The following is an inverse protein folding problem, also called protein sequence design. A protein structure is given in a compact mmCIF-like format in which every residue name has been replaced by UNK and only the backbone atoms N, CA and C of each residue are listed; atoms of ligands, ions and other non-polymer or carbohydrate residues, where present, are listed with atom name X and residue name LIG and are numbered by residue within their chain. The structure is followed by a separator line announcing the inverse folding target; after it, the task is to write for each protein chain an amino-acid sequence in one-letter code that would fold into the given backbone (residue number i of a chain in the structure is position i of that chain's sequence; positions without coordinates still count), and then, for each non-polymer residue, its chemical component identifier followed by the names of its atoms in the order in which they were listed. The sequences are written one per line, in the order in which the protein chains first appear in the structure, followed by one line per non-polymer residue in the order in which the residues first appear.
data_IF_978765422302
#
_entry.id   IF_978765422302
#
_cell.length_a   1.000
_cell.length_b   1.000
_cell.length_c   1.000
_cell.angle_alpha   90.00
_cell.angle_beta   90.00
_cell.angle_gamma   90.00
#
_symmetry.space_group_name_H-M   'P 1'
#
loop_
_entity.id
_entity.type
_entity.pdbx_description
1 polymer ?
#
# COMPACT_ATOMS: atom_id res chain seq x y z
N UNK A 1 -3.02 7.63 -9.45
CA UNK A 1 -3.60 7.40 -8.66
C UNK A 1 -3.59 8.87 -7.51
N UNK A 2 -4.61 9.68 -7.68
CA UNK A 2 -4.41 11.07 -6.77
C UNK A 2 -5.23 10.79 -5.60
N UNK A 3 -4.30 11.09 -4.66
CA UNK A 3 -4.70 10.32 -3.30
C UNK A 3 -5.13 11.84 -2.93
N UNK A 4 -5.52 11.72 -1.57
CA UNK A 4 -5.72 12.66 -0.54
C UNK A 4 -4.53 13.35 0.35
N UNK A 5 -3.41 12.22 0.50
CA UNK A 5 -1.82 13.20 0.59
C UNK A 5 -1.29 13.88 0.15
N UNK A 6 -1.66 13.71 -1.77
CA UNK A 6 -1.41 14.53 -3.01
C UNK A 6 -2.60 16.01 -3.05
N UNK A 7 -3.42 15.56 -2.37
CA UNK A 7 -4.41 17.40 -2.32
C UNK A 7 -3.46 17.82 -1.14
N UNK A 8 -3.25 17.77 -0.28
CA UNK A 8 -2.94 17.99 1.43
C UNK A 8 -1.58 18.78 0.29
N UNK A 9 -1.02 18.21 -0.05
CA UNK A 9 -0.06 18.54 -0.45
C UNK A 9 0.37 19.59 -1.62
N UNK A 10 -0.54 19.42 -2.39
CA UNK A 10 -1.31 20.57 -3.53
C UNK A 10 -1.60 22.02 -2.65
N UNK A 11 -2.30 21.82 -1.75
CA UNK A 11 -2.74 22.96 -1.61
C UNK A 11 -1.68 23.75 -0.21
N UNK A 12 -0.54 23.18 0.36
CA UNK A 12 0.33 23.31 0.82
C UNK A 12 1.12 24.25 0.10
N UNK A 13 1.43 23.18 -0.96
CA UNK A 13 2.48 24.27 -1.97
C UNK A 13 1.67 25.50 -2.39
N UNK A 14 0.21 25.44 -2.40
CA UNK A 14 0.09 26.68 -3.31
C UNK A 14 -0.69 27.86 -2.50
N UNK A 15 -0.62 27.84 -1.08
CA UNK A 15 -0.77 28.19 -0.15
C UNK A 15 0.97 28.84 0.53
N UNK A 16 1.63 27.78 0.83
CA UNK A 16 3.00 28.34 0.93
C UNK A 16 3.80 29.17 0.05
N UNK A 17 3.28 29.24 -1.65
CA UNK A 17 3.95 29.93 -2.41
C UNK A 17 3.37 31.43 -2.35
N UNK A 18 2.16 31.36 -1.94
CA UNK A 18 1.23 32.86 -1.77
C UNK A 18 1.25 33.20 -0.34
N UNK A 19 1.83 32.65 0.08
CA UNK A 19 2.44 33.53 1.68
C UNK A 19 3.50 34.04 1.26
N UNK A 20 4.43 33.25 0.55
CA UNK A 20 5.70 33.52 0.48
C UNK A 20 6.23 34.77 -0.87
N UNK A 21 5.21 34.61 -1.67
CA UNK A 21 4.78 35.93 -2.28
C UNK A 21 4.72 37.14 -2.05
N UNK A 22 3.28 37.23 -0.48
CA UNK A 22 3.43 38.43 0.17
C UNK A 22 4.15 38.79 0.62
N UNK A 23 4.43 37.81 1.65
CA UNK A 23 5.94 38.18 2.72
C UNK A 23 6.84 39.06 1.83
N UNK A 24 7.37 38.22 0.63
CA UNK A 24 8.24 39.06 0.07
C UNK A 24 8.16 39.65 -0.63
N UNK A 25 6.93 40.39 -0.80
CA UNK A 25 6.72 41.47 -1.60
C UNK A 25 6.59 42.50 -1.01
N UNK A 26 6.55 42.47 0.68
CA UNK A 26 6.65 43.17 1.48
C UNK A 26 7.39 43.75 2.17
N UNK A 27 8.75 42.82 1.91
CA UNK A 27 9.74 42.87 2.01
C UNK A 27 11.10 43.43 1.22
N UNK A 28 10.66 43.10 -0.21
CA UNK A 28 12.08 43.82 -1.26
C UNK A 28 11.05 43.84 -2.80
N UNK A 29 9.73 44.14 -2.34
CA UNK A 29 8.82 44.34 -3.92
C UNK A 29 8.95 43.18 -4.40
N UNK A 30 8.87 43.43 -5.73
CA UNK A 30 8.82 42.51 -7.01
C UNK A 30 9.90 41.27 -6.84
N UNK A 31 10.99 42.04 -6.39
CA UNK A 31 12.19 40.72 -6.23
C UNK A 31 11.96 39.90 -4.92
N UNK A 32 11.13 40.26 -4.11
CA UNK A 32 10.69 39.83 -2.81
C UNK A 32 9.79 38.64 -3.33
N UNK A 33 9.07 39.29 -3.87
CA UNK A 33 7.78 37.99 -4.17
C UNK A 33 8.17 36.79 -4.70
N UNK A 34 9.02 37.42 -6.05
CA UNK A 34 9.31 35.93 -6.72
C UNK A 34 10.79 35.04 -5.70
N UNK A 35 11.71 35.69 -4.97
CA UNK A 35 12.49 34.84 -4.45
C UNK A 35 11.56 33.89 -3.18
N UNK A 36 10.46 34.87 -2.62
CA UNK A 36 9.62 34.20 -1.54
C UNK A 36 8.53 33.19 -2.41
N UNK A 37 8.26 33.36 -3.47
CA UNK A 37 7.09 31.91 -4.24
C UNK A 37 8.18 30.98 -3.89
N UNK A 38 9.44 30.85 -4.81
CA UNK A 38 10.09 29.41 -4.20
C UNK A 38 10.49 29.21 -2.98
N UNK A 39 11.21 30.10 -1.87
CA UNK A 39 10.72 29.51 -0.20
C UNK A 39 9.74 29.09 0.36
N UNK A 40 8.51 29.64 -0.17
CA UNK A 40 7.54 29.29 -0.12
C UNK A 40 6.85 27.54 -0.70
N UNK A 41 7.22 27.82 -1.79
CA UNK A 41 6.86 26.64 -2.49
C UNK A 41 7.74 25.19 -1.87
N UNK A 42 9.21 25.72 -1.74
CA UNK A 42 9.74 24.71 -1.07
C UNK A 42 9.02 24.00 0.52
N UNK A 43 9.44 24.84 1.22
CA UNK A 43 8.32 25.03 2.66
C UNK A 43 6.85 24.34 2.64
N UNK A 44 6.31 25.13 1.66
CA UNK A 44 5.11 24.51 1.79
C UNK A 44 4.90 22.78 1.02
N UNK A 45 5.81 22.10 0.29
CA UNK A 45 5.84 20.67 -0.32
C UNK A 45 6.18 20.16 0.76
N UNK A 46 7.55 20.77 1.91
CA UNK A 46 7.59 19.64 2.90
C UNK A 46 6.64 19.39 4.12
N UNK A 47 5.97 20.68 4.34
CA UNK A 47 4.82 20.73 5.38
C UNK A 47 3.61 19.97 4.80
N UNK A 48 3.12 19.92 3.51
CA UNK A 48 2.49 18.98 3.15
C UNK A 48 2.60 17.75 3.24
N UNK A 49 3.37 17.40 2.74
CA UNK A 49 4.55 15.70 2.75
C UNK A 49 4.04 15.51 4.39
N UNK A 50 4.02 16.32 5.49
CA UNK A 50 3.98 15.72 7.09
C UNK A 50 3.20 14.60 7.64
N UNK A 51 1.92 14.88 7.30
CA UNK A 51 0.82 13.94 7.38
C UNK A 51 0.80 13.04 6.50
N UNK A 52 1.27 11.73 5.37
CA UNK A 52 1.88 11.09 5.05
C UNK A 52 2.47 10.69 5.84
N UNK A 53 4.07 11.04 6.07
CA UNK A 53 4.87 11.20 6.88
C UNK A 53 4.40 10.27 8.23
N UNK A 54 3.42 10.85 9.05
CA UNK A 54 3.33 10.66 10.23
C UNK A 54 2.50 9.21 9.96
N UNK A 55 1.17 9.25 9.29
CA UNK A 55 0.37 8.08 8.95
C UNK A 55 1.15 6.98 8.89
N UNK A 56 2.23 7.24 7.98
CA UNK A 56 3.14 6.07 7.72
C UNK A 56 3.75 5.36 9.03
N UNK A 57 4.82 6.58 9.53
CA UNK A 57 5.41 6.29 10.90
C UNK A 57 4.86 5.51 11.83
N UNK A 58 3.17 6.16 12.05
CA UNK A 58 2.11 5.81 13.30
C UNK A 58 2.15 4.23 12.92
N UNK A 59 1.49 3.97 11.32
CA UNK A 59 1.23 2.77 10.99
C UNK A 59 2.95 1.71 11.08
N UNK A 60 3.75 1.86 10.95
CA UNK A 60 5.21 1.17 11.11
C UNK A 60 5.19 0.91 12.15
N UNK A 61 4.97 1.89 13.44
CA UNK A 61 5.51 1.89 14.74
C UNK A 61 4.37 1.02 15.30
N UNK A 62 2.77 0.66 14.92
CA UNK A 62 1.51 0.16 15.17
C UNK A 62 2.04 -1.83 15.10
N UNK A 63 1.99 -1.76 13.55
CA UNK A 63 2.92 -3.28 13.04
C UNK A 63 3.56 -3.71 14.08
N UNK A 64 5.06 -2.80 14.13
CA UNK A 64 6.13 -3.27 14.97
C UNK A 64 5.68 -3.90 16.06
N UNK A 65 4.95 -3.00 16.61
CA UNK A 65 4.50 -3.24 18.44
C UNK A 65 3.66 -4.79 18.56
N UNK A 66 2.36 -4.87 17.59
CA UNK A 66 1.31 -5.70 17.22
C UNK A 66 2.21 -7.26 17.23
N UNK A 67 1.32 -8.27 18.44
CA UNK A 67 2.19 -9.59 18.65
C UNK A 67 1.54 -10.50 16.84
N UNK A 68 2.45 -11.18 16.76
CA UNK A 68 2.25 -11.94 15.79
C UNK A 68 0.55 -12.23 15.50
N UNK A 69 0.07 -13.30 16.22
CA UNK A 69 -1.50 -13.13 16.88
C UNK A 69 -2.54 -11.98 15.73
N UNK A 70 -2.48 -11.00 16.33
CA UNK A 70 -3.31 -10.12 15.98
C UNK A 70 -2.71 -9.55 14.65
N UNK A 71 -1.72 -9.65 14.08
CA UNK A 71 -1.09 -9.00 12.67
C UNK A 71 -2.07 -10.37 11.62
N UNK A 72 -2.18 -11.58 12.35
CA UNK A 72 -3.06 -12.56 11.51
C UNK A 72 -4.23 -12.00 11.40
N UNK A 73 -4.85 -11.37 12.45
CA UNK A 73 -6.29 -11.34 12.45
C UNK A 73 -5.92 -10.19 11.56
N UNK A 74 -5.12 -9.13 11.37
CA UNK A 74 -5.60 -7.32 10.62
C UNK A 74 -5.14 -7.95 9.16
N UNK A 75 -4.98 -9.29 9.20
CA UNK A 75 -4.74 -9.53 7.53
C UNK A 75 -5.73 -9.84 6.63
N UNK A 76 -6.70 -10.57 7.77
CA UNK A 76 -8.01 -10.24 7.24
C UNK A 76 -9.16 -9.11 7.35
N UNK A 77 -8.92 -8.25 7.94
CA UNK A 77 -9.73 -7.16 8.44
C UNK A 77 -8.67 -5.85 7.67
N UNK A 78 -7.74 -6.15 7.49
CA UNK A 78 -6.92 -5.00 6.79
C UNK A 78 -6.33 -5.35 5.54
N UNK A 79 -6.37 -5.99 4.30
CA UNK A 79 -6.54 -6.59 3.88
C UNK A 79 -5.60 -5.66 2.26
N UNK A 80 -5.90 -4.49 2.85
CA UNK A 80 -4.86 -3.19 1.74
C UNK A 80 -4.02 -3.29 1.99
N UNK A 81 -3.59 -3.21 3.45
CA UNK A 81 -2.05 -3.45 3.83
C UNK A 81 -1.79 -4.72 4.00
N UNK A 82 -1.87 -5.61 3.30
CA UNK A 82 -1.36 -7.60 3.40
C UNK A 82 0.14 -7.19 3.20
N UNK A 83 0.34 -6.41 2.19
CA UNK A 83 2.01 -6.88 1.57
C UNK A 83 2.73 -6.13 2.97
N UNK A 84 2.35 -5.05 3.76
CA UNK A 84 2.88 -4.70 4.84
C UNK A 84 3.06 -5.42 6.03
N UNK A 85 2.00 -6.12 6.23
CA UNK A 85 1.65 -7.10 7.33
C UNK A 85 2.55 -8.08 7.04
N UNK A 86 2.60 -8.64 5.82
CA UNK A 86 3.43 -9.78 5.67
C UNK A 86 4.76 -9.47 5.80
N UNK A 87 4.76 -8.49 5.45
CA UNK A 87 6.50 -7.66 5.48
C UNK A 87 7.10 -7.92 6.84
N UNK A 88 6.25 -7.25 7.87
CA UNK A 88 6.99 -7.12 9.13
C UNK A 88 6.82 -8.90 9.90
N UNK A 89 6.14 -9.98 9.47
CA UNK A 89 6.11 -11.19 9.69
C UNK A 89 7.42 -11.63 9.35
N UNK A 90 7.56 -11.76 7.98
CA UNK A 90 8.67 -12.09 7.74
C UNK A 90 10.36 -11.28 8.17
N UNK A 91 10.48 -10.34 8.23
CA UNK A 91 11.23 -9.85 9.12
C UNK A 91 11.41 -10.28 10.46
N UNK A 92 10.56 -10.72 10.56
CA UNK A 92 10.25 -11.42 12.46
C UNK A 92 10.90 -12.81 12.29
N UNK A 93 10.95 -13.58 11.39
CA UNK A 93 11.29 -14.76 11.10
C UNK A 93 9.93 -15.92 11.38
N UNK A 94 8.99 -15.29 11.44
CA UNK A 94 7.35 -16.16 11.01
C UNK A 94 7.62 -16.59 9.68
N UNK A 95 7.33 -18.27 9.82
CA UNK A 95 6.50 -18.72 8.65
C UNK A 95 5.41 -18.18 7.62
N UNK A 96 5.58 -17.58 6.83
CA UNK A 96 4.72 -17.46 6.11
C UNK A 96 4.06 -18.41 5.48
N UNK A 97 4.06 -19.49 5.18
CA UNK A 97 3.27 -20.73 4.69
C UNK A 97 2.03 -20.25 5.04
N UNK A 98 1.52 -20.91 6.83
CA UNK A 98 0.38 -20.09 7.28
C UNK A 98 -0.40 -19.06 6.79
N UNK A 99 0.48 -18.27 6.26
CA UNK A 99 -0.68 -17.11 5.96
C UNK A 99 -1.06 -16.80 4.51
N UNK A 100 -0.43 -17.85 3.40
CA UNK A 100 -0.81 -18.04 2.13
C UNK A 100 -2.29 -18.55 2.29
N UNK A 101 -3.24 -19.14 2.85
CA UNK A 101 -4.89 -19.51 2.26
C UNK A 101 -5.52 -17.63 2.63
N UNK A 102 -5.18 -17.10 3.46
CA UNK A 102 -5.55 -16.31 3.58
C UNK A 102 -5.58 -15.10 2.41
N UNK A 103 -4.21 -14.96 1.87
CA UNK A 103 -3.97 -14.27 0.83
C UNK A 103 -4.91 -14.96 -0.18
N UNK A 104 -5.09 -16.42 -0.63
CA UNK A 104 -5.95 -16.68 -1.85
C UNK A 104 -7.39 -16.75 -1.46
N UNK A 105 -7.56 -16.47 -0.51
CA UNK A 105 -9.19 -16.08 -0.04
C UNK A 105 -9.30 -14.99 -0.70
N UNK A 106 -8.27 -13.68 -0.28
CA UNK A 106 -8.40 -12.29 -1.29
C UNK A 106 -8.59 -12.39 -3.00
N UNK A 107 -7.69 -13.90 -3.26
CA UNK A 107 -8.04 -13.63 -4.73
C UNK A 107 -9.17 -14.23 -5.66
N UNK A 108 -9.95 -14.74 -4.70
CA UNK A 108 -11.53 -15.87 -4.56
C UNK A 108 -12.24 -14.65 -3.94
N UNK A 109 -12.10 -13.37 -3.88
CA UNK A 109 -12.61 -12.58 -3.60
C UNK A 109 -13.94 -11.96 -4.71
N UNK A 110 -15.03 -11.51 -4.38
CA UNK A 110 -16.07 -10.75 -5.39
C UNK A 110 -15.33 -9.22 -5.51
N UNK A 111 -14.53 -8.82 -4.84
CA UNK A 111 -13.96 -7.54 -5.04
C UNK A 111 -12.71 -7.63 -5.66
N UNK A 112 -12.77 -6.58 -6.53
CA UNK A 112 -11.96 -6.61 -7.65
C UNK A 112 -10.50 -5.53 -6.89
N UNK A 113 -10.82 -5.05 -6.15
CA UNK A 113 -9.39 -4.38 -4.97
C UNK A 113 -9.46 -5.06 -3.53
N UNK A 114 -10.11 -6.54 -3.28
CA UNK A 114 -9.55 -7.47 -2.73
C UNK A 114 -8.60 -8.40 -3.14
N UNK A 115 -8.97 -8.46 -4.89
CA UNK A 115 -8.33 -9.77 -5.51
C UNK A 115 -6.68 -8.57 -5.88
N UNK A 116 -6.78 -7.48 -6.02
CA UNK A 116 -5.48 -6.72 -6.57
C UNK A 116 -4.85 -6.58 -5.34
N UNK A 117 -5.02 -6.76 -4.43
CA UNK A 117 -3.72 -6.75 -2.86
C UNK A 117 -3.64 -7.97 -2.32
N UNK A 118 -4.49 -8.70 -2.57
CA UNK A 118 -4.41 -9.96 -2.39
C UNK A 118 -3.36 -10.66 -3.85
N UNK A 119 -3.61 -10.49 -4.99
CA UNK A 119 -2.50 -10.57 -6.00
C UNK A 119 -1.04 -9.95 -5.97
N UNK A 120 -0.61 -8.45 -5.47
CA UNK A 120 0.12 -8.34 -4.73
C UNK A 120 0.69 -8.88 -4.08
N UNK A 121 0.09 -8.86 -2.45
CA UNK A 121 0.59 -9.91 -1.67
C UNK A 121 1.62 -10.98 -2.32
N UNK A 122 0.44 -12.08 -3.04
CA UNK A 122 1.09 -13.05 -3.51
C UNK A 122 2.17 -13.11 -4.41
N UNK A 123 2.50 -12.33 -5.19
CA UNK A 123 4.05 -12.26 -5.78
C UNK A 123 4.71 -11.66 -4.95
N UNK A 124 4.84 -10.99 -3.84
CA UNK A 124 5.84 -11.22 -3.53
C UNK A 124 6.50 -11.94 -2.32
N UNK A 125 5.76 -12.52 -1.85
CA UNK A 125 5.32 -13.45 -0.45
C UNK A 125 5.53 -15.19 -1.11
N UNK A 126 5.12 -15.07 -1.91
CA UNK A 126 4.47 -16.79 -2.36
C UNK A 126 4.69 -16.83 -4.12
N UNK A 127 6.27 -16.61 -4.16
CA UNK A 127 6.86 -16.93 -5.69
C UNK A 127 6.25 -17.86 -6.45
N UNK A 128 6.44 -19.45 -6.21
CA UNK A 128 5.99 -20.72 -6.77
C UNK A 128 4.55 -20.57 -7.28
N UNK A 129 3.70 -19.66 -6.28
CA UNK A 129 2.29 -20.12 -6.40
C UNK A 129 2.20 -18.86 -7.52
N UNK A 130 2.51 -17.50 -7.10
CA UNK A 130 2.29 -16.27 -8.07
C UNK A 130 2.66 -16.93 -9.32
N UNK A 131 3.62 -18.18 -9.81
CA UNK A 131 4.32 -18.63 -11.17
C UNK A 131 2.96 -19.42 -11.40
N UNK A 132 2.78 -20.26 -10.59
CA UNK A 132 1.15 -21.28 -10.73
C UNK A 132 0.39 -20.46 -11.10
N UNK A 133 0.32 -19.36 -10.72
CA UNK A 133 -0.80 -18.20 -11.45
C UNK A 133 -0.43 -16.98 -12.26
N UNK A 134 0.30 -17.64 -13.13
CA UNK A 134 1.20 -16.63 -14.29
C UNK A 134 -0.20 -15.73 -14.52
N UNK A 135 -1.44 -16.34 -15.65
CA UNK A 135 -2.42 -15.39 -16.28
C UNK A 135 -3.44 -15.14 -15.12
N UNK A 136 -3.21 -14.76 -14.62
CA UNK A 136 -3.91 -14.50 -13.32
C UNK A 136 -4.25 -12.96 -13.62
N UNK A 137 -5.15 -12.61 -13.60
CA UNK A 137 -5.51 -11.22 -13.65
C UNK A 137 -6.79 -10.30 -13.16
N UNK A 138 -6.43 -9.89 -11.91
CA UNK A 138 -7.55 -9.75 -10.79
C UNK A 138 -8.62 -8.76 -11.43
N UNK A 139 -8.34 -8.55 -12.49
CA UNK A 139 -9.64 -7.29 -13.27
C UNK A 139 -10.34 -8.52 -13.68
N UNK A 140 -10.41 -9.58 -13.47
CA UNK A 140 -11.32 -10.57 -14.64
C UNK A 140 -12.26 -10.86 -13.70
N UNK A 141 -13.47 -11.27 -14.06
CA UNK A 141 -14.50 -11.80 -13.54
C UNK A 141 -14.33 -12.82 -12.48
N UNK A 142 -15.02 -12.45 -11.15
CA UNK A 142 -14.61 -13.07 -9.73
C UNK A 142 -14.90 -14.70 -10.22
N UNK A 143 -15.66 -15.10 -10.49
CA UNK A 143 -15.80 -16.60 -10.90
C UNK A 143 -14.74 -17.11 -11.94
N UNK A 144 -14.33 -16.21 -12.31
CA UNK A 144 -12.83 -17.19 -13.50
C UNK A 144 -11.70 -16.82 -12.28
N UNK A 145 -11.68 -16.07 -11.43
CA UNK A 145 -10.76 -15.78 -10.78
C UNK A 145 -10.91 -16.84 -9.76
N UNK A 146 -12.29 -17.47 -9.57
CA UNK A 146 -11.73 -18.58 -8.19
C UNK A 146 -11.68 -19.92 -8.58
N UNK A 147 -12.13 -20.13 -10.32
CA UNK A 147 -11.68 -20.72 -10.85
C UNK A 147 -10.46 -21.57 -10.96
N UNK A 148 -9.78 -20.01 -11.74
CA UNK A 148 -8.00 -20.51 -11.61
C UNK A 148 -7.35 -20.86 -10.90
N UNK A 149 -7.74 -20.22 -9.57
CA UNK A 149 -7.22 -20.34 -8.37
C UNK A 149 -7.61 -22.16 -7.82
N UNK A 150 -8.70 -22.34 -8.05
CA UNK A 150 -8.86 -23.81 -7.54
C UNK A 150 -8.21 -24.72 -8.81
N UNK A 151 -7.66 -24.14 -9.76
CA UNK A 151 -7.39 -24.76 -10.44
C UNK A 151 -5.47 -25.27 -10.40
N UNK A 152 -5.00 -24.23 -9.61
CA UNK A 152 -4.05 -24.14 -9.38
C UNK A 152 -3.80 -24.93 -8.10
N UNK A 153 -4.45 -24.68 -7.24
CA UNK A 153 -4.60 -25.80 -6.01
C UNK A 153 -4.79 -27.18 -6.15
N UNK A 154 -5.40 -27.69 -7.06
CA UNK A 154 -5.33 -28.73 -7.34
C UNK A 154 -4.42 -29.09 -8.19
N UNK A 155 -3.61 -28.76 -8.79
CA UNK A 155 -2.07 -29.10 -9.65
C UNK A 155 -1.11 -29.15 -8.59
N UNK A 156 -1.19 -28.21 -7.58
CA UNK A 156 -0.25 -28.40 -6.40
C UNK A 156 -0.25 -28.97 -5.72
N UNK A 157 -1.39 -30.03 -5.10
CA UNK A 157 -1.49 -30.83 -4.30
C UNK A 157 -0.73 -32.80 -4.59
N UNK A 158 0.26 -32.52 -3.92
CA UNK A 158 0.64 -34.42 -4.67
C UNK A 158 -0.21 -35.00 -4.29
N UNK A 159 -0.68 -36.20 -5.61
CA UNK A 159 -1.34 -37.67 -5.51
C UNK A 159 -0.78 -38.34 -4.04
N UNK A 160 -1.63 -37.82 -3.04
CA UNK A 160 -1.40 -38.93 -2.06
C UNK A 160 -1.81 -40.44 -2.74
N UNK A 161 -1.22 -41.59 -3.15
CA UNK A 161 -0.98 -42.46 -3.71
C UNK A 161 -1.52 -43.14 -2.43
N UNK A 162 -2.66 -44.01 -2.63
CA UNK A 162 -3.34 -44.79 -1.94
C UNK A 162 -2.90 -46.04 -1.85
#
# INVERSE_FOLDING_TARGET
MFTVFDLFRLLSVLAGAGVGAFVGHGLLGWMGAAGGVLVGWVVGYGVGGLPFFFVARFLNNDLRRADPASLSQRLEAEYFISHLILAELAQRGEDLAKYEEPILQLLRSESGDRRRHGWASLRFFYPARAEALADYKYEAPAEECRKQVEEALAKGRPVEQA
#
